data_IF_372010465984
#
_entry.id   IF_372010465984
#
_cell.length_a   1.000
_cell.length_b   1.000
_cell.length_c   1.000
_cell.angle_alpha   90.00
_cell.angle_beta   90.00
_cell.angle_gamma   90.00
#
_symmetry.space_group_name_H-M   'P 1'
#
loop_
_entity.id
_entity.type
_entity.pdbx_description
1 polymer ?
#
# COMPACT_ATOMS: atom_id res chain seq x y z
N UNK A 1 22.00 25.42 -18.46
CA UNK A 1 22.31 26.09 -17.29
C UNK A 1 20.93 26.69 -16.21
N UNK A 2 21.90 27.32 -15.02
CA UNK A 2 20.53 27.61 -14.56
C UNK A 2 19.68 28.77 -15.39
N UNK A 3 20.48 29.16 -16.09
CA UNK A 3 20.44 30.64 -17.05
C UNK A 3 19.36 30.30 -18.13
N UNK A 4 18.97 29.25 -18.24
CA UNK A 4 18.46 28.59 -19.62
C UNK A 4 17.13 27.93 -19.05
N UNK A 5 17.07 27.94 -17.87
CA UNK A 5 15.73 27.49 -16.82
C UNK A 5 14.17 27.83 -17.58
N UNK A 6 14.43 29.01 -18.01
CA UNK A 6 13.26 30.01 -18.10
C UNK A 6 12.95 29.71 -19.80
N UNK A 7 13.80 28.83 -20.63
CA UNK A 7 13.62 28.40 -22.15
C UNK A 7 12.83 27.41 -21.68
N UNK A 8 12.56 26.56 -21.04
CA UNK A 8 11.86 25.08 -20.62
C UNK A 8 10.84 25.60 -19.99
N UNK A 9 10.08 24.30 -20.18
CA UNK A 9 8.50 23.99 -19.54
C UNK A 9 8.03 22.40 -19.54
N UNK A 10 7.49 22.19 -18.31
CA UNK A 10 6.93 21.03 -17.91
C UNK A 10 5.97 20.71 -18.92
N UNK A 11 5.94 19.23 -19.06
CA UNK A 11 4.56 18.71 -19.57
C UNK A 11 4.15 18.29 -18.86
N UNK A 12 2.69 18.47 -18.46
CA UNK A 12 1.56 17.87 -17.24
C UNK A 12 0.69 16.43 -17.79
N UNK A 13 0.55 15.70 -16.88
CA UNK A 13 -0.33 14.64 -17.54
C UNK A 13 -1.57 15.10 -17.98
N UNK A 14 -2.18 16.02 -17.51
CA UNK A 14 -3.71 16.65 -18.27
C UNK A 14 -3.35 17.50 -19.85
N UNK A 15 -1.76 17.50 -20.49
CA UNK A 15 -1.42 17.78 -21.57
C UNK A 15 -1.14 19.22 -21.73
N UNK A 16 -1.74 20.16 -20.33
CA UNK A 16 -0.89 21.60 -19.95
C UNK A 16 0.97 21.68 -20.27
N UNK A 17 0.62 22.60 -20.20
CA UNK A 17 2.21 23.49 -19.61
C UNK A 17 2.35 23.97 -18.51
N UNK A 18 3.70 23.70 -18.04
CA UNK A 18 4.00 24.97 -16.37
C UNK A 18 5.34 25.18 -16.86
N UNK A 19 5.82 25.88 -15.68
CA UNK A 19 7.59 26.29 -15.57
C UNK A 19 7.84 25.05 -14.59
N UNK A 20 9.10 25.34 -15.20
CA UNK A 20 9.74 24.02 -14.37
C UNK A 20 9.70 24.42 -12.96
N UNK A 21 9.66 25.21 -12.20
CA UNK A 21 9.16 25.59 -10.71
C UNK A 21 8.09 24.62 -10.22
N UNK A 22 6.85 24.16 -10.85
CA UNK A 22 6.03 23.52 -10.67
C UNK A 22 5.98 22.61 -10.80
N UNK A 23 7.38 21.78 -10.40
CA UNK A 23 6.78 20.34 -10.53
C UNK A 23 6.02 19.38 -9.53
N UNK A 24 6.18 20.19 -8.60
CA UNK A 24 5.21 18.93 -7.12
C UNK A 24 3.75 19.46 -8.18
N UNK A 25 3.14 20.11 -9.04
CA UNK A 25 1.69 20.10 -9.35
C UNK A 25 1.97 20.16 -11.01
N UNK A 26 2.80 19.38 -11.40
CA UNK A 26 3.03 18.82 -12.76
C UNK A 26 4.17 18.16 -13.16
N UNK A 27 4.02 16.26 -12.84
CA UNK A 27 5.09 15.69 -13.43
C UNK A 27 4.25 14.27 -13.64
N UNK A 28 4.48 13.57 -14.77
CA UNK A 28 4.27 12.39 -14.71
C UNK A 28 4.34 11.09 -14.17
N UNK A 29 5.21 10.96 -13.37
CA UNK A 29 5.13 10.08 -12.24
C UNK A 29 5.44 10.54 -11.18
N UNK A 30 5.69 9.77 -9.78
CA UNK A 30 6.68 9.95 -8.65
C UNK A 30 6.93 8.51 -8.45
N UNK A 31 8.56 8.82 -8.86
CA UNK A 31 9.46 7.39 -8.63
C UNK A 31 9.63 7.20 -7.07
N UNK A 32 9.93 6.55 -7.07
CA UNK A 32 10.29 5.64 -5.09
C UNK A 32 11.81 5.93 -5.25
N UNK A 33 12.69 6.19 -4.48
CA UNK A 33 14.04 6.48 -4.17
C UNK A 33 14.22 5.28 -4.64
N UNK A 34 16.11 4.79 -4.65
CA UNK A 34 16.34 3.71 -4.88
C UNK A 34 16.78 3.11 -3.35
N UNK A 35 16.92 1.45 -3.59
CA UNK A 35 16.84 0.82 -2.55
C UNK A 35 18.28 0.06 -2.36
N UNK A 36 18.63 -0.51 -1.22
CA UNK A 36 19.39 -1.57 -1.59
C UNK A 36 18.81 -3.21 -1.47
N UNK A 37 18.75 -4.01 -1.99
CA UNK A 37 18.19 -5.30 -1.95
C UNK A 37 19.05 -6.49 -1.43
N UNK A 38 18.43 -7.03 -0.79
CA UNK A 38 18.99 -8.09 0.20
C UNK A 38 18.07 -9.45 -0.29
N UNK A 39 18.29 -10.87 0.07
CA UNK A 39 17.30 -11.89 0.10
C UNK A 39 16.22 -11.64 1.12
N UNK A 40 15.19 -12.26 1.18
CA UNK A 40 14.07 -12.43 1.78
C UNK A 40 14.32 -12.61 3.40
N UNK A 41 15.27 -14.05 3.01
CA UNK A 41 15.84 -14.87 3.87
C UNK A 41 17.53 -14.28 4.88
N UNK A 42 17.93 -12.99 4.17
CA UNK A 42 18.90 -12.33 4.49
C UNK A 42 18.60 -11.74 5.95
N UNK A 43 19.93 -11.82 6.96
CA UNK A 43 19.41 -10.73 8.13
C UNK A 43 19.33 -9.43 7.58
N UNK A 44 18.20 -8.81 7.69
CA UNK A 44 18.41 -7.66 7.55
C UNK A 44 18.75 -6.32 8.70
N UNK A 45 19.07 -6.78 9.81
CA UNK A 45 19.45 -5.80 10.68
C UNK A 45 21.05 -6.21 10.89
N UNK A 46 21.60 -7.28 10.28
CA UNK A 46 23.23 -7.00 10.45
C UNK A 46 23.38 -6.39 8.98
N UNK A 47 22.66 -6.45 7.78
CA UNK A 47 22.88 -5.61 7.09
C UNK A 47 22.95 -3.99 6.89
N UNK A 48 21.83 -3.37 7.61
CA UNK A 48 21.65 -2.34 8.15
C UNK A 48 23.22 -1.80 9.28
N UNK A 49 23.40 -2.51 10.00
CA UNK A 49 24.28 -2.36 11.11
C UNK A 49 25.57 -2.01 10.10
N UNK A 50 25.90 -2.93 9.14
CA UNK A 50 27.32 -2.58 8.28
C UNK A 50 27.07 -1.31 7.30
N UNK A 51 26.27 -1.19 7.02
CA UNK A 51 25.86 -0.02 5.75
C UNK A 51 26.37 1.32 6.81
N UNK A 52 25.41 1.38 8.39
CA UNK A 52 25.46 2.43 8.74
C UNK A 52 26.95 2.72 9.62
N UNK A 53 27.93 1.56 8.77
CA UNK A 53 29.19 2.16 9.57
C UNK A 53 29.94 2.68 8.24
N UNK A 54 29.22 2.92 7.00
CA UNK A 54 29.99 3.48 6.09
C UNK A 54 29.34 5.27 5.79
N UNK A 55 29.75 5.97 5.11
CA UNK A 55 29.52 6.94 4.99
C UNK A 55 28.17 6.33 4.08
N UNK A 56 27.00 7.24 4.17
CA UNK A 56 25.62 7.34 3.03
C UNK A 56 26.24 7.84 1.77
N UNK A 57 26.98 8.89 1.18
CA UNK A 57 27.81 9.40 0.53
C UNK A 57 28.36 8.45 -0.64
N UNK A 58 29.06 7.35 0.23
CA UNK A 58 29.76 6.92 -0.36
C UNK A 58 29.11 5.18 -0.97
N UNK A 59 28.16 5.02 -0.50
CA UNK A 59 27.14 4.13 -1.00
C UNK A 59 26.38 4.63 -1.92
N UNK A 60 25.63 6.15 -1.99
CA UNK A 60 24.85 6.63 -2.99
C UNK A 60 25.64 7.32 -4.50
N UNK A 61 27.10 7.51 -3.76
CA UNK A 61 27.55 8.04 -5.12
C UNK A 61 27.47 6.88 -6.50
N UNK A 62 27.26 7.97 -7.58
CA UNK A 62 27.75 7.24 -9.14
C UNK A 62 28.81 5.98 -8.42
N UNK A 63 29.18 4.26 -9.26
CA UNK A 63 30.15 4.04 -9.10
C UNK A 63 31.33 4.05 -10.38
N UNK A 64 30.75 5.08 -11.07
CA UNK A 64 31.51 5.76 -12.32
C UNK A 64 31.73 6.87 -12.85
N UNK A 65 33.13 7.53 -12.74
CA UNK A 65 33.37 8.82 -13.10
C UNK A 65 33.17 8.87 -14.86
N UNK A 66 32.14 9.77 -15.11
CA UNK A 66 31.68 10.14 -16.32
C UNK A 66 30.40 9.00 -16.95
N UNK A 67 30.00 7.82 -15.98
CA UNK A 67 28.86 7.18 -16.54
C UNK A 67 27.74 8.35 -16.55
N UNK A 68 26.86 8.12 -17.58
CA UNK A 68 25.53 9.23 -17.13
C UNK A 68 24.48 7.89 -15.85
N UNK A 69 25.15 7.66 -14.67
CA UNK A 69 24.19 7.85 -13.86
C UNK A 69 23.80 8.51 -13.31
N UNK A 70 22.26 9.11 -13.78
CA UNK A 70 21.90 10.25 -12.74
C UNK A 70 21.95 10.39 -11.28
N UNK A 71 22.78 11.20 -10.85
CA UNK A 71 23.22 11.54 -9.20
C UNK A 71 21.94 11.53 -8.66
N UNK A 72 22.15 10.45 -7.27
CA UNK A 72 20.97 10.45 -6.50
C UNK A 72 21.63 11.79 -5.05
N UNK A 73 20.46 12.49 -5.29
CA UNK A 73 20.58 13.73 -4.29
C UNK A 73 20.18 13.24 -3.14
N UNK A 74 19.96 12.21 -2.92
CA UNK A 74 19.67 11.24 -1.56
C UNK A 74 20.70 11.69 -0.76
N UNK A 75 20.56 12.32 0.77
CA UNK A 75 21.63 12.62 1.55
C UNK A 75 21.74 10.95 2.56
N UNK A 76 20.41 10.51 2.96
CA UNK A 76 20.63 9.48 3.43
C UNK A 76 20.05 7.86 3.23
N UNK A 77 20.60 6.70 3.92
CA UNK A 77 19.85 5.78 4.25
C UNK A 77 19.22 5.34 5.09
N UNK A 78 17.64 4.78 4.69
CA UNK A 78 16.69 5.01 5.56
C UNK A 78 16.09 3.04 6.03
N UNK A 79 16.20 2.80 7.52
CA UNK A 79 15.78 1.47 7.79
C UNK A 79 14.17 1.25 7.39
N UNK A 80 14.01 0.14 6.36
CA UNK A 80 12.66 -0.42 6.28
C UNK A 80 11.93 -1.55 7.03
N UNK A 81 10.74 -1.22 7.35
CA UNK A 81 10.34 -2.05 7.97
C UNK A 81 10.44 -3.92 7.66
N UNK A 82 10.96 -4.75 8.59
CA UNK A 82 10.65 -6.65 8.04
C UNK A 82 9.63 -6.61 7.13
N UNK A 83 8.31 -6.11 7.11
CA UNK A 83 7.47 -6.63 6.40
C UNK A 83 7.38 -5.79 5.23
N UNK A 84 8.32 -5.44 4.62
CA UNK A 84 8.22 -4.59 3.10
C UNK A 84 8.92 -5.52 2.20
N UNK A 85 8.19 -5.27 1.20
CA UNK A 85 8.51 -6.28 -0.36
C UNK A 85 8.56 -5.17 -1.00
N UNK A 86 8.99 -5.58 -2.20
CA UNK A 86 9.13 -4.45 -3.75
C UNK A 86 7.72 -3.99 -3.96
N UNK A 87 6.59 -4.98 -3.93
CA UNK A 87 4.98 -4.13 -4.13
C UNK A 87 5.07 -3.07 -3.27
N UNK A 88 4.80 -3.17 -2.14
CA UNK A 88 4.65 -2.44 -0.80
C UNK A 88 5.49 -1.03 -0.69
N UNK A 89 7.07 -1.26 -1.28
CA UNK A 89 7.90 -0.56 -1.30
C UNK A 89 7.50 0.45 -2.20
N UNK A 90 7.40 -0.08 -4.00
CA UNK A 90 7.07 0.79 -5.27
C UNK A 90 5.85 1.77 -5.30
N UNK A 91 4.81 0.65 -3.83
CA UNK A 91 3.62 1.28 -4.31
C UNK A 91 2.37 1.01 -5.44
N UNK A 92 1.22 0.64 -5.48
CA UNK A 92 0.41 0.26 -6.40
C UNK A 92 0.84 1.10 -7.50
N UNK A 93 0.77 1.85 -8.31
CA UNK A 93 0.74 2.88 -9.14
C UNK A 93 2.07 2.54 -9.84
N UNK A 94 2.88 2.69 -9.40
CA UNK A 94 4.37 2.61 -9.64
C UNK A 94 4.43 1.11 -10.34
N UNK A 95 4.13 -0.30 -9.48
CA UNK A 95 4.22 -1.59 -9.95
C UNK A 95 3.54 -2.11 -10.90
N UNK A 96 2.49 -1.14 -11.00
CA UNK A 96 1.55 -1.62 -12.10
C UNK A 96 1.80 -0.94 -13.13
N UNK A 97 2.52 0.11 -13.16
CA UNK A 97 2.95 0.77 -14.75
C UNK A 97 4.01 -0.01 -15.30
N UNK A 98 5.43 -0.44 -14.45
CA UNK A 98 6.46 -1.40 -14.36
C UNK A 98 5.99 -3.01 -14.91
N UNK A 99 4.77 -3.21 -14.44
CA UNK A 99 4.34 -4.82 -15.06
C UNK A 99 3.51 -4.79 -15.98
N UNK A 100 2.76 -3.65 -16.38
CA UNK A 100 2.09 -3.13 -17.87
C UNK A 100 3.23 -3.02 -18.94
N UNK A 101 4.32 -2.11 -18.29
CA UNK A 101 5.60 -1.80 -19.75
C UNK A 101 6.44 -3.41 -19.77
N UNK A 102 6.24 -4.15 -19.18
CA UNK A 102 6.98 -5.68 -19.33
C UNK A 102 5.59 -6.88 -19.93
N UNK A 103 4.75 -6.83 -19.51
CA UNK A 103 3.62 -7.61 -19.78
C UNK A 103 2.72 -7.81 -20.14
N UNK A 104 2.80 -5.95 -21.23
CA UNK A 104 1.29 -5.56 -21.60
C UNK A 104 0.16 -5.27 -20.64
N UNK A 105 -0.39 -4.05 -20.74
CA UNK A 105 -1.59 -3.33 -20.20
C UNK A 105 -2.12 -4.87 -19.97
N UNK A 106 -2.86 -4.86 -18.55
CA UNK A 106 -3.56 -5.63 -18.22
C UNK A 106 -5.30 -5.22 -18.58
N UNK A 107 -5.84 -6.11 -19.24
CA UNK A 107 -7.46 -5.71 -19.31
C UNK A 107 -8.02 -5.49 -18.19
N UNK A 108 -8.98 -4.48 -18.61
CA UNK A 108 -9.69 -3.79 -17.47
C UNK A 108 -10.74 -5.08 -16.80
N UNK A 109 -10.73 -5.15 -15.35
CA UNK A 109 -11.26 -6.35 -14.71
C UNK A 109 -12.72 -5.98 -15.01
N UNK A 110 -13.79 -7.24 -15.26
CA UNK A 110 -14.63 -7.02 -15.46
C UNK A 110 -15.67 -6.80 -14.55
N UNK A 111 -16.68 -5.39 -14.89
CA UNK A 111 -17.13 -4.82 -13.99
C UNK A 111 -18.17 -5.53 -12.91
N UNK A 112 -18.49 -6.80 -13.69
CA UNK A 112 -19.46 -7.74 -13.14
C UNK A 112 -18.80 -8.93 -11.80
N UNK A 113 -17.84 -8.85 -12.07
CA UNK A 113 -16.80 -9.72 -11.18
C UNK A 113 -16.52 -9.46 -9.93
N UNK A 114 -17.01 -10.93 -8.85
CA UNK A 114 -17.55 -10.96 -7.73
C UNK A 114 -16.03 -10.81 -6.81
N UNK A 115 -17.07 -10.02 -6.01
CA UNK A 115 -15.98 -9.36 -4.80
C UNK A 115 -15.51 -10.62 -3.75
N UNK A 116 -13.50 -10.36 -3.94
CA UNK A 116 -12.37 -11.20 -3.30
C UNK A 116 -13.10 -10.96 -1.97
N UNK A 117 -13.55 -11.64 -0.82
CA UNK A 117 -13.40 -11.41 0.51
C UNK A 117 -12.59 -12.35 0.97
N UNK A 118 -11.76 -11.45 2.11
CA UNK A 118 -10.36 -12.32 2.27
C UNK A 118 -10.80 -12.93 3.79
N UNK A 119 -10.60 -14.37 4.25
CA UNK A 119 -11.19 -14.87 5.80
C UNK A 119 -9.57 -15.09 6.19
N UNK A 120 -9.61 -14.99 7.22
CA UNK A 120 -8.41 -15.57 8.28
C UNK A 120 -8.05 -17.13 8.94
N UNK A 121 -9.59 -17.37 9.12
CA UNK A 121 -9.65 -18.64 9.81
C UNK A 121 -10.57 -19.58 8.90
N UNK A 122 -10.02 -21.16 9.36
CA UNK A 122 -10.57 -22.14 7.98
C UNK A 122 -12.36 -21.85 8.11
N UNK A 123 -12.93 -21.31 9.44
CA UNK A 123 -14.35 -21.54 9.94
C UNK A 123 -14.91 -20.37 9.26
N UNK A 124 -14.20 -19.29 9.04
CA UNK A 124 -14.72 -18.00 8.51
C UNK A 124 -14.42 -18.33 6.84
N UNK A 125 -13.40 -19.37 6.01
CA UNK A 125 -13.66 -19.16 4.71
C UNK A 125 -14.65 -20.80 4.18
N UNK A 126 -15.15 -21.52 5.68
CA UNK A 126 -16.43 -22.47 4.98
C UNK A 126 -17.56 -21.74 4.74
N UNK A 127 -17.82 -20.54 6.23
CA UNK A 127 -18.64 -19.73 5.65
C UNK A 127 -19.00 -19.06 4.96
N UNK A 128 -18.10 -18.07 4.08
CA UNK A 128 -17.78 -17.59 2.95
C UNK A 128 -18.03 -18.31 1.54
N UNK A 129 -17.39 -19.38 1.85
CA UNK A 129 -18.07 -20.60 0.55
C UNK A 129 -19.36 -20.99 0.38
N UNK A 130 -20.15 -20.93 2.12
CA UNK A 130 -21.79 -21.42 1.53
C UNK A 130 -22.17 -19.70 1.16
N UNK A 131 -21.89 -18.56 1.75
CA UNK A 131 -22.62 -17.53 1.22
C UNK A 131 -21.96 -17.38 -0.34
N UNK A 132 -20.93 -17.78 -0.63
CA UNK A 132 -21.07 -17.87 -1.82
C UNK A 132 -21.78 -19.30 -3.01
N UNK A 133 -22.20 -19.92 -2.46
CA UNK A 133 -23.01 -21.08 -3.40
C UNK A 133 -24.27 -20.20 -3.17
N UNK A 134 -24.69 -19.83 -2.34
CA UNK A 134 -26.25 -19.17 -2.31
C UNK A 134 -25.88 -17.23 -2.86
N UNK A 135 -25.16 -16.59 -2.92
CA UNK A 135 -24.56 -15.41 -3.68
C UNK A 135 -23.30 -15.63 -4.17
N UNK A 136 -23.30 -16.42 -5.66
CA UNK A 136 -22.11 -16.12 -6.46
C UNK A 136 -21.86 -14.76 -7.06
N UNK A 137 -21.62 -13.60 -6.15
CA UNK A 137 -21.73 -12.68 -6.24
C UNK A 137 -20.04 -12.06 -4.96
N UNK A 138 -19.59 -12.75 -4.76
CA UNK A 138 -18.39 -13.58 -3.70
C UNK A 138 -17.84 -14.47 -3.85
N UNK A 139 -16.47 -14.28 -4.02
CA UNK A 139 -15.81 -15.17 -4.08
C UNK A 139 -14.65 -15.11 -2.43
N UNK A 140 -14.05 -16.47 -2.04
CA UNK A 140 -13.01 -16.60 -1.23
C UNK A 140 -11.88 -16.49 -0.58
N UNK A 141 -11.13 -15.49 -0.33
CA UNK A 141 -9.55 -16.03 -0.15
C UNK A 141 -8.84 -16.03 0.96
N UNK A 142 -8.29 -16.93 1.56
CA UNK A 142 -7.64 -17.17 2.97
C UNK A 142 -6.37 -16.36 2.84
N UNK A 143 -6.56 -15.76 3.96
CA UNK A 143 -5.12 -15.16 4.45
C UNK A 143 -4.62 -15.51 5.26
N UNK A 144 -3.15 -16.11 5.52
CA UNK A 144 -2.81 -16.39 6.93
C UNK A 144 -3.01 -15.87 8.59
N UNK A 145 -3.29 -14.44 8.12
CA UNK A 145 -3.51 -13.11 9.04
C UNK A 145 -4.29 -12.04 8.70
N UNK A 146 -4.40 -11.21 9.47
CA UNK A 146 -5.05 -10.04 9.19
C UNK A 146 -4.16 -9.05 8.47
N UNK A 147 -2.95 -9.41 8.72
CA UNK A 147 -2.15 -8.77 7.92
C UNK A 147 -1.83 -8.90 6.44
N UNK A 148 -1.63 -10.10 6.51
CA UNK A 148 -1.80 -11.20 4.96
C UNK A 148 -2.96 -10.70 4.24
N UNK A 149 -4.36 -10.36 5.25
CA UNK A 149 -5.25 -9.92 4.38
C UNK A 149 -5.36 -8.85 3.47
N UNK A 150 -4.85 -7.59 3.93
CA UNK A 150 -4.38 -6.30 4.20
C UNK A 150 -3.60 -6.23 2.62
N UNK A 151 -2.27 -6.99 2.94
CA UNK A 151 -1.34 -7.03 1.92
C UNK A 151 -2.26 -7.44 0.39
N UNK A 152 -3.07 -8.80 0.68
CA UNK A 152 -3.75 -9.15 -0.54
C UNK A 152 -4.45 -8.06 -0.67
N UNK A 153 -5.42 -7.50 -0.12
CA UNK A 153 -6.26 -6.41 -0.42
C UNK A 153 -5.46 -4.81 -1.42
N UNK A 154 -4.22 -4.65 -0.75
CA UNK A 154 -3.64 -3.91 -1.31
C UNK A 154 -2.93 -3.99 -3.39
N UNK A 155 -2.84 -5.40 -3.33
CA UNK A 155 -2.20 -6.14 -4.23
C UNK A 155 -3.45 -6.65 -4.95
N UNK A 156 -4.76 -6.04 -5.02
CA UNK A 156 -5.83 -6.67 -5.51
C UNK A 156 -6.02 -7.78 -5.96
N UNK A 157 -5.30 -8.60 -5.13
CA UNK A 157 -6.05 -10.62 -4.78
C UNK A 157 -7.08 -10.77 -3.61
N UNK A 158 -7.24 -9.62 -3.34
CA UNK A 158 -8.71 -9.58 -2.14
C UNK A 158 -8.78 -8.35 -2.43
N UNK A 159 -10.72 -7.92 -1.98
CA UNK A 159 -11.13 -6.86 -2.23
C UNK A 159 -11.52 -6.15 -0.99
N UNK A 160 -12.11 -7.19 0.16
CA UNK A 160 -12.57 -6.54 1.64
C UNK A 160 -12.33 -7.75 2.34
N UNK A 161 -12.25 -7.16 3.85
CA UNK A 161 -12.01 -8.25 5.20
C UNK A 161 -12.62 -7.20 6.22
N UNK A 162 -13.89 -7.89 7.14
CA UNK A 162 -14.10 -7.79 8.13
C UNK A 162 -13.42 -7.69 9.21
N UNK A 163 -12.87 -6.47 10.24
CA UNK A 163 -12.12 -6.47 11.14
C UNK A 163 -12.59 -5.46 12.25
N UNK A 164 -12.12 -5.63 13.52
CA UNK A 164 -11.92 -4.71 14.76
C UNK A 164 -11.35 -3.41 14.45
N UNK A 165 -11.57 -2.58 15.62
CA UNK A 165 -11.45 -1.14 15.67
C UNK A 165 -10.09 -0.93 15.56
N UNK A 166 -9.28 -1.88 16.31
CA UNK A 166 -7.99 -1.92 16.72
C UNK A 166 -7.54 -1.65 15.06
N UNK A 167 -7.45 -3.06 14.48
CA UNK A 167 -7.10 -3.45 13.01
C UNK A 167 -7.30 -2.36 11.55
N UNK A 168 -9.04 -1.05 12.28
CA UNK A 168 -9.11 -0.51 11.64
C UNK A 168 -8.04 0.53 11.36
N UNK A 169 -7.32 1.12 12.56
CA UNK A 169 -6.32 2.12 12.93
C UNK A 169 -5.14 1.71 12.18
N UNK A 170 -4.79 0.30 11.93
CA UNK A 170 -3.36 0.24 11.27
C UNK A 170 -3.80 -0.13 9.95
N UNK A 171 -4.93 -0.46 9.43
CA UNK A 171 -5.38 -0.56 7.78
C UNK A 171 -5.77 0.84 7.41
N UNK A 172 -5.46 1.84 7.75
CA UNK A 172 -5.68 3.44 7.82
C UNK A 172 -4.20 3.77 6.97
N UNK A 173 -3.67 3.42 8.05
CA UNK A 173 -1.46 3.48 8.44
C UNK A 173 -0.81 3.04 7.19
N UNK A 174 -1.84 1.41 6.23
CA UNK A 174 -1.66 0.69 5.41
C UNK A 174 -2.68 1.77 3.87
N UNK A 175 -3.05 2.70 4.05
CA UNK A 175 -3.75 3.73 2.97
C UNK A 175 -5.22 2.65 2.40
N UNK A 176 -5.58 1.47 3.44
CA UNK A 176 -7.10 1.18 3.41
C UNK A 176 -7.79 1.84 3.80
N UNK A 177 -9.36 2.26 3.52
CA UNK A 177 -10.43 2.61 4.16
C UNK A 177 -11.34 1.59 4.68
N UNK A 178 -12.16 2.00 5.39
CA UNK A 178 -13.30 1.19 5.64
C UNK A 178 -14.47 1.85 4.98
N UNK A 179 -14.98 0.52 4.56
CA UNK A 179 -16.66 1.24 3.61
C UNK A 179 -17.77 0.77 4.41
N UNK A 180 -17.99 -0.04 5.53
CA UNK A 180 -19.16 -0.15 6.02
C UNK A 180 -18.17 -0.50 7.58
N UNK A 181 -19.50 -0.11 8.44
CA UNK A 181 -19.31 -0.69 10.08
C UNK A 181 -20.66 -1.38 10.38
N UNK A 182 -20.37 -2.30 11.47
CA UNK A 182 -21.10 -3.21 12.19
C UNK A 182 -22.36 -2.58 13.16
N UNK A 183 -23.40 -2.40 12.93
CA UNK A 183 -24.42 -1.59 13.25
C UNK A 183 -25.13 -2.55 14.90
N UNK A 184 -24.67 -1.77 15.88
CA UNK A 184 -25.49 -2.68 17.10
C UNK A 184 -26.89 -2.18 17.38
N UNK A 185 -27.40 -0.75 17.66
CA UNK A 185 -28.46 -0.03 17.80
C UNK A 185 -28.82 0.63 16.84
N UNK A 186 -29.93 0.61 16.06
CA UNK A 186 -31.17 1.44 15.32
C UNK A 186 -31.17 2.52 15.82
N UNK A 187 -31.14 2.82 17.10
CA UNK A 187 -32.01 4.10 17.73
C UNK A 187 -31.49 5.52 17.70
N UNK A 188 -29.82 4.86 17.74
CA UNK A 188 -28.77 5.76 17.57
C UNK A 188 -28.38 6.39 16.51
N UNK A 189 -29.11 6.23 15.33
CA UNK A 189 -29.42 6.90 14.20
C UNK A 189 -29.85 8.06 14.09
N UNK A 190 -29.98 8.84 14.85
CA UNK A 190 -30.18 10.40 14.38
C UNK A 190 -29.45 11.06 13.99
N UNK A 191 -30.41 11.42 12.44
CA UNK A 191 -30.12 11.31 10.92
C UNK A 191 -29.36 12.60 10.41
N UNK A 192 -28.03 13.11 11.83
CA UNK A 192 -27.53 14.43 11.18
C UNK A 192 -25.78 13.84 11.66
N UNK A 193 -25.62 12.95 11.98
CA UNK A 193 -24.10 12.63 12.49
C UNK A 193 -23.24 11.37 12.15
N UNK A 194 -23.62 10.73 11.42
CA UNK A 194 -23.19 9.85 10.77
C UNK A 194 -22.04 8.72 11.97
N UNK A 195 -22.20 8.69 13.39
CA UNK A 195 -21.75 8.64 14.35
C UNK A 195 -22.04 6.93 14.16
N UNK A 196 -20.88 6.24 13.58
CA UNK A 196 -20.75 4.56 13.75
C UNK A 196 -20.68 4.01 15.39
N UNK A 197 -22.22 2.78 15.28
CA UNK A 197 -22.62 2.17 16.57
C UNK A 197 -21.02 1.80 17.30
N UNK A 198 -21.03 2.08 18.51
CA UNK A 198 -20.09 1.62 19.48
C UNK A 198 -20.20 1.06 20.36
N UNK A 199 -19.24 -0.09 21.21
CA UNK A 199 -19.72 -1.18 22.09
C UNK A 199 -18.66 -0.89 23.23
N UNK A 200 -19.23 -1.05 24.49
CA UNK A 200 -18.73 -1.21 26.07
C UNK A 200 -17.35 -2.17 26.21
N UNK A 201 -15.94 -1.52 26.04
CA UNK A 201 -15.09 -2.75 27.04
C UNK A 201 -15.18 -3.22 28.84
N UNK A 202 -15.31 -4.45 28.98
CA UNK A 202 -15.74 -4.06 30.22
C UNK A 202 -14.96 -5.13 31.62
N UNK A 203 -14.97 -5.68 32.09
CA UNK A 203 -13.91 -6.57 32.92
C UNK A 203 -15.38 -7.42 33.72
N UNK A 204 -14.87 -8.55 33.80
CA UNK A 204 -15.96 -9.24 34.71
C UNK A 204 -15.32 -10.18 35.19
N UNK A 205 -15.75 -10.14 36.40
CA UNK A 205 -15.55 -10.70 37.88
C UNK A 205 -16.49 -12.25 38.50
N UNK A 206 -15.86 -13.03 38.80
CA UNK A 206 -16.91 -13.86 39.99
C UNK A 206 -17.52 -13.05 40.93
N UNK A 207 -18.85 -13.27 40.83
CA UNK A 207 -19.37 -13.19 42.15
C UNK A 207 -19.01 -13.93 43.14
N UNK A 208 -18.49 -13.35 44.27
CA UNK A 208 -18.22 -14.00 45.75
C UNK A 208 -19.34 -14.71 46.34
#
# INVERSE_FOLDING_TARGET
PPSERQDYQLLCMDGTRKSVEHYKDCYLAKEPPRAVIAHKDADSQHIYKVLKQIPDSYILSPAIPGGKDVSSDASELVELPKSMDSFLYLGENYYEAMRALKAGNPSAPPQDRPIEWCTISHLEQQKCDEINSKIPRMACKRGSSVEDCFKKIKRREADAIAVDGGQVYIAGKCGLVPVMAEQYNQQNCDERKGEASSYFVVAVVRKG
#
